data_IF_516989720165
#
_entry.id   IF_516989720165
#
_cell.length_a   1.000
_cell.length_b   1.000
_cell.length_c   1.000
_cell.angle_alpha   90.00
_cell.angle_beta   90.00
_cell.angle_gamma   90.00
#
_symmetry.space_group_name_H-M   'P 1'
#
loop_
_entity.id
_entity.type
_entity.pdbx_description
1 polymer ?
#
# COMPACT_ATOMS: atom_id res chain seq x y z
N UNK A 1 23.67 2.24 2.73
CA UNK A 1 23.72 3.33 1.64
C UNK A 1 23.05 2.88 0.56
N UNK A 2 22.49 4.17 -0.65
CA UNK A 2 21.82 3.53 -1.92
C UNK A 2 22.85 2.81 -2.79
N UNK A 3 22.52 1.55 -3.43
CA UNK A 3 22.69 1.53 -4.34
C UNK A 3 22.47 1.38 -5.70
N UNK A 4 22.81 0.12 -6.52
CA UNK A 4 22.03 -0.39 -7.60
C UNK A 4 20.58 0.21 -7.93
N UNK A 5 19.78 0.62 -8.77
CA UNK A 5 18.10 0.95 -9.47
C UNK A 5 18.14 -0.37 -9.81
N UNK A 6 17.32 -1.17 -8.83
CA UNK A 6 16.45 -2.85 -9.42
C UNK A 6 15.11 -2.26 -10.15
N UNK A 7 14.44 -1.66 -10.26
CA UNK A 7 13.14 -1.27 -10.77
C UNK A 7 13.27 -0.04 -11.16
N UNK A 8 12.39 0.79 -11.42
CA UNK A 8 11.27 1.75 -12.25
C UNK A 8 10.18 1.52 -13.21
N UNK A 9 8.92 2.37 -12.25
CA UNK A 9 7.51 2.14 -12.47
C UNK A 9 6.76 2.87 -11.87
N UNK A 10 5.89 3.48 -12.51
CA UNK A 10 4.89 4.10 -12.17
C UNK A 10 4.79 5.00 -10.76
N UNK A 11 6.14 6.20 -11.50
CA UNK A 11 6.01 6.89 -10.34
C UNK A 11 7.28 6.92 -8.90
N UNK A 12 7.46 5.22 -9.36
CA UNK A 12 8.35 5.15 -7.96
C UNK A 12 9.90 4.47 -8.68
N UNK A 13 10.91 4.24 -7.71
CA UNK A 13 12.09 3.46 -8.03
C UNK A 13 12.22 2.87 -6.64
N UNK A 14 12.77 1.55 -7.06
CA UNK A 14 13.68 0.51 -5.78
C UNK A 14 14.86 0.53 -5.77
N UNK A 15 15.77 0.75 -5.03
CA UNK A 15 16.69 0.80 -5.01
C UNK A 15 17.18 -0.40 -3.73
N UNK A 16 18.44 -1.04 -4.13
CA UNK A 16 19.00 -2.22 -3.36
C UNK A 16 19.75 -1.05 -2.31
N UNK A 17 20.02 -1.86 -0.83
CA UNK A 17 20.88 -0.88 0.50
C UNK A 17 22.28 -1.89 0.44
N UNK A 18 22.90 -1.70 1.15
CA UNK A 18 23.68 -2.85 1.78
C UNK A 18 23.25 -3.73 3.22
N UNK A 19 22.21 -3.52 3.06
CA UNK A 19 21.17 -4.95 3.80
C UNK A 19 20.32 -5.50 3.34
N UNK A 20 20.78 -6.82 2.60
CA UNK A 20 20.22 -7.68 2.12
C UNK A 20 18.26 -7.72 2.36
N UNK A 21 17.90 -7.47 3.73
CA UNK A 21 16.42 -7.61 3.73
C UNK A 21 16.11 -6.26 3.88
N UNK A 22 16.54 -5.18 3.39
CA UNK A 22 16.28 -3.41 3.27
C UNK A 22 16.74 -3.01 1.48
N UNK A 23 15.45 -2.60 1.12
CA UNK A 23 14.97 -1.68 0.39
C UNK A 23 14.62 -0.15 0.36
N UNK A 24 15.28 0.61 -0.23
CA UNK A 24 14.89 2.27 -0.88
C UNK A 24 13.74 2.12 -1.71
N UNK A 25 12.42 2.51 -1.37
CA UNK A 25 11.14 3.19 -2.04
C UNK A 25 11.79 4.63 -2.41
N UNK A 26 11.76 5.32 -3.61
CA UNK A 26 11.53 6.44 -3.97
C UNK A 26 10.60 6.31 -5.00
N UNK A 27 10.06 8.25 -4.61
CA UNK A 27 9.00 8.39 -5.18
C UNK A 27 9.99 9.88 -6.27
N UNK A 28 8.60 9.51 -7.13
CA UNK A 28 9.30 11.08 -8.61
C UNK A 28 8.76 11.90 -7.87
N UNK A 29 8.28 12.40 -7.38
CA UNK A 29 7.09 13.51 -6.46
C UNK A 29 6.99 13.55 -4.89
N UNK A 30 7.70 14.56 -4.35
CA UNK A 30 7.44 14.75 -2.89
C UNK A 30 6.54 14.79 -2.06
N UNK A 31 5.71 15.79 -2.83
CA UNK A 31 3.90 15.45 -2.62
C UNK A 31 3.19 13.98 -2.52
N UNK A 32 3.42 13.43 -3.40
CA UNK A 32 3.20 11.66 -3.38
C UNK A 32 3.72 11.36 -2.28
N UNK A 33 5.21 11.18 -1.91
CA UNK A 33 5.59 10.80 -0.94
C UNK A 33 5.54 11.21 0.48
N UNK A 34 4.87 12.47 0.36
CA UNK A 34 4.61 12.60 1.75
C UNK A 34 3.07 12.24 2.00
N UNK A 35 2.11 11.84 1.15
CA UNK A 35 1.02 11.68 0.84
C UNK A 35 1.08 9.73 1.65
N UNK A 36 2.44 9.12 1.43
CA UNK A 36 2.06 7.91 1.18
C UNK A 36 2.66 7.60 2.68
N UNK A 37 3.83 8.84 3.44
CA UNK A 37 4.13 8.57 4.77
C UNK A 37 2.87 8.82 4.88
N UNK A 38 1.72 9.64 5.09
CA UNK A 38 0.57 9.76 6.12
C UNK A 38 -0.24 8.83 5.62
N UNK A 39 -0.11 7.96 5.04
CA UNK A 39 -1.60 7.23 4.70
C UNK A 39 -0.08 5.53 5.69
N UNK A 40 0.98 5.22 5.31
CA UNK A 40 2.00 4.21 6.39
C UNK A 40 1.50 4.67 7.70
N UNK A 41 1.82 6.44 8.39
CA UNK A 41 1.74 6.21 9.48
C UNK A 41 0.30 6.24 10.31
N UNK A 42 -1.12 6.22 9.48
CA UNK A 42 -2.03 5.81 9.76
C UNK A 42 -2.43 4.37 9.95
N UNK A 43 -1.70 4.05 9.12
CA UNK A 43 -1.91 2.13 8.62
C UNK A 43 -1.22 1.73 10.42
N UNK A 44 0.35 1.65 10.36
CA UNK A 44 0.23 1.40 11.52
C UNK A 44 0.49 1.70 12.36
N UNK A 45 0.33 3.18 12.76
CA UNK A 45 -0.38 3.42 14.08
C UNK A 45 -1.56 2.93 14.62
N UNK A 46 -2.59 1.95 13.71
CA UNK A 46 -3.68 1.02 14.02
C UNK A 46 -3.21 -0.60 13.40
N UNK A 47 -1.84 -0.77 13.92
CA UNK A 47 -1.09 -2.42 13.99
C UNK A 47 -1.21 -3.06 12.66
N UNK A 48 -1.90 -2.20 11.59
CA UNK A 48 -1.56 -3.26 10.35
C UNK A 48 0.16 -3.42 9.94
N UNK A 49 0.29 -4.57 9.81
CA UNK A 49 1.81 -5.19 9.11
C UNK A 49 1.93 -4.34 7.74
N UNK A 50 3.16 -3.63 7.91
CA UNK A 50 3.17 -3.05 6.36
C UNK A 50 5.16 -3.45 6.29
N UNK A 51 5.61 -3.26 4.72
CA UNK A 51 6.71 -3.16 4.60
C UNK A 51 7.42 -1.70 4.66
N UNK A 52 6.94 -0.75 5.21
CA UNK A 52 7.06 0.67 5.57
C UNK A 52 8.06 0.26 6.76
N UNK A 53 9.37 0.89 6.91
CA UNK A 53 10.08 0.75 7.99
C UNK A 53 10.66 2.15 8.35
N UNK A 54 10.78 3.21 7.42
CA UNK A 54 10.99 4.62 8.10
C UNK A 54 11.05 5.44 6.75
N UNK A 55 11.22 6.31 6.76
CA UNK A 55 11.07 7.53 6.18
C UNK A 55 12.69 7.62 6.19
N UNK A 56 13.21 7.70 4.66
CA UNK A 56 15.02 7.74 4.68
C UNK A 56 15.36 9.18 4.12
N UNK A 57 14.61 9.82 3.08
CA UNK A 57 14.90 11.23 2.75
C UNK A 57 13.09 11.91 2.39
N UNK A 58 13.24 13.25 1.97
CA UNK A 58 12.01 13.63 1.32
C UNK A 58 11.20 13.12 0.78
N UNK A 59 12.08 12.33 -0.47
CA UNK A 59 10.97 11.57 -1.49
C UNK A 59 11.73 10.39 -1.23
N UNK A 60 11.80 9.69 -0.18
CA UNK A 60 12.13 7.77 -0.40
C UNK A 60 12.01 7.22 1.08
N UNK A 61 11.54 5.89 1.19
CA UNK A 61 11.61 5.33 2.53
C UNK A 61 12.76 4.29 2.17
N UNK A 62 13.02 3.75 3.74
CA UNK A 62 13.46 2.68 4.36
C UNK A 62 12.53 1.28 4.24
N UNK A 63 12.04 0.43 3.37
CA UNK A 63 11.36 -0.81 3.48
C UNK A 63 12.35 -2.38 4.03
N UNK A 64 11.08 -2.97 4.26
CA UNK A 64 11.54 -4.53 4.17
C UNK A 64 11.57 -4.75 2.86
N UNK A 65 12.60 -5.50 2.41
CA UNK A 65 12.57 -6.21 1.65
C UNK A 65 11.03 -7.96 0.99
N UNK A 66 10.49 -7.65 0.41
CA UNK A 66 9.22 -8.99 0.40
C UNK A 66 9.63 -9.56 -1.50
N UNK A 67 9.62 -10.44 -1.53
CA UNK A 67 8.64 -11.20 -2.42
C UNK A 67 7.08 -10.94 -2.76
N UNK A 68 6.73 -9.87 -3.37
CA UNK A 68 5.46 -9.83 -4.21
C UNK A 68 4.92 -11.27 -4.09
N UNK A 69 3.43 -11.07 -4.06
CA UNK A 69 2.30 -12.39 -4.07
C UNK A 69 1.77 -11.83 -5.51
N UNK A 70 1.46 -12.61 -5.79
CA UNK A 70 0.76 -12.95 -7.07
C UNK A 70 -0.55 -11.76 -7.13
N UNK A 71 -1.61 -12.22 -6.41
CA UNK A 71 -2.70 -11.40 -5.78
C UNK A 71 -2.48 -10.10 -5.32
N UNK A 72 -3.17 -9.43 -6.04
CA UNK A 72 -3.31 -8.13 -5.10
C UNK A 72 -4.50 -8.15 -4.77
N UNK A 73 -5.14 -6.93 -3.70
CA UNK A 73 -6.37 -6.29 -3.37
C UNK A 73 -6.53 -5.47 -3.53
N UNK A 74 -7.59 -4.60 -4.55
CA UNK A 74 -8.75 -3.82 -5.05
C UNK A 74 -9.94 -3.42 -3.71
N UNK A 75 -9.96 -2.55 -3.05
CA UNK A 75 -10.91 -2.28 -2.19
C UNK A 75 -11.91 -0.93 -2.54
N UNK A 76 -13.33 -1.25 -2.51
CA UNK A 76 -14.18 0.01 -2.70
C UNK A 76 -14.61 0.21 -1.29
N UNK A 77 -14.26 0.96 -0.37
CA UNK A 77 -14.70 1.45 0.92
C UNK A 77 -15.64 3.03 0.90
N UNK A 78 -17.14 2.31 1.41
CA UNK A 78 -18.12 3.53 1.67
C UNK A 78 -18.81 3.93 2.70
N UNK A 79 -19.80 4.40 3.45
CA UNK A 79 -20.36 4.40 4.47
C UNK A 79 -21.10 2.87 4.81
N UNK A 80 -20.36 2.48 5.41
CA UNK A 80 -21.19 0.97 6.15
C UNK A 80 -20.99 -0.24 5.18
N UNK A 81 -19.85 -0.01 3.77
CA UNK A 81 -19.67 -1.22 3.30
C UNK A 81 -17.84 -1.11 2.92
N UNK A 82 -17.29 -2.22 2.63
CA UNK A 82 -16.20 -2.55 2.47
C UNK A 82 -16.61 -3.65 1.29
N UNK A 83 -15.94 -3.21 0.05
CA UNK A 83 -16.18 -4.25 -1.38
C UNK A 83 -14.78 -4.47 -1.48
N UNK A 84 -14.16 -5.77 -1.77
CA UNK A 84 -13.12 -6.37 -1.93
C UNK A 84 -13.26 -7.20 -3.37
N UNK A 85 -12.03 -6.91 -4.63
CA UNK A 85 -11.75 -7.65 -5.39
C UNK A 85 -10.16 -7.93 -5.54
N UNK A 86 -10.01 -9.51 -6.18
CA UNK A 86 -8.92 -9.96 -6.35
C UNK A 86 -8.38 -9.30 -7.46
N UNK A 87 -7.25 -8.93 -7.81
CA UNK A 87 -6.34 -8.90 -9.21
C UNK A 87 -5.17 -9.14 -9.74
N UNK A 88 -4.81 -9.72 -10.93
CA UNK A 88 -3.29 -10.24 -11.43
C UNK A 88 -3.36 -8.81 -12.25
N UNK A 89 -2.53 -8.05 -11.41
CA UNK A 89 -2.33 -6.49 -12.93
C UNK A 89 -3.92 -6.38 -13.21
N UNK A 90 -3.70 -5.86 -14.08
CA UNK A 90 -5.18 -5.21 -14.54
C UNK A 90 -6.14 -6.65 -14.78
N UNK A 91 -6.18 -7.55 -14.32
CA UNK A 91 -7.31 -8.99 -14.00
C UNK A 91 -7.96 -8.90 -13.05
N UNK A 92 -9.27 -8.91 -13.17
CA UNK A 92 -9.94 -9.58 -12.19
C UNK A 92 -9.91 -11.04 -11.92
N UNK A 93 -9.62 -11.62 -10.76
CA UNK A 93 -9.84 -12.81 -10.50
C UNK A 93 -11.23 -13.21 -9.40
N UNK A 94 -11.53 -14.32 -10.03
CA UNK A 94 -12.60 -14.80 -9.27
C UNK A 94 -12.01 -15.40 -8.01
N UNK A 95 -12.49 -15.43 -6.32
CA UNK A 95 -11.89 -16.04 -5.51
C UNK A 95 -11.24 -17.30 -5.49
N UNK A 96 -11.43 -18.12 -6.14
CA UNK A 96 -11.39 -20.10 -6.57
C UNK A 96 -9.75 -19.67 -7.31
N UNK A 97 -9.70 -18.59 -7.95
CA UNK A 97 -8.59 -18.07 -8.73
C UNK A 97 -7.30 -17.66 -7.96
N UNK A 98 -7.69 -16.66 -7.23
CA UNK A 98 -7.07 -16.34 -6.09
C UNK A 98 -6.57 -17.19 -4.97
N UNK A 99 -7.58 -18.15 -4.59
CA UNK A 99 -6.83 -19.37 -3.90
C UNK A 99 -5.86 -20.44 -4.19
N UNK A 100 -6.47 -20.42 -5.75
CA UNK A 100 -5.04 -21.26 -6.78
C UNK A 100 -4.23 -20.79 -6.71
N UNK A 101 -3.52 -18.97 -6.58
CA UNK A 101 -2.79 -18.47 -6.66
C UNK A 101 -2.07 -18.26 -5.57
N UNK A 102 -2.48 -18.41 -4.24
CA UNK A 102 -2.58 -18.41 -2.98
C UNK A 102 -2.58 -19.56 -2.28
N UNK A 103 -2.48 -19.80 -0.99
CA UNK A 103 -2.93 -20.54 -0.22
C UNK A 103 -4.14 -19.90 -0.02
N UNK A 104 -5.18 -20.53 0.98
CA UNK A 104 -6.48 -20.33 1.81
C UNK A 104 -5.76 -19.83 2.77
N UNK A 105 -5.16 -19.82 3.76
CA UNK A 105 -4.81 -19.00 4.57
C UNK A 105 -4.23 -18.00 4.54
N UNK A 106 -3.65 -17.67 3.29
CA UNK A 106 -2.61 -16.36 2.93
C UNK A 106 -3.97 -15.44 2.23
N UNK A 107 -4.72 -16.04 1.60
CA UNK A 107 -5.86 -15.57 0.79
C UNK A 107 -6.52 -14.53 2.03
N UNK A 108 -7.61 -15.35 3.18
CA UNK A 108 -7.59 -15.20 4.77
C UNK A 108 -6.79 -13.67 5.19
N UNK A 109 -5.41 -13.94 5.28
CA UNK A 109 -4.96 -12.86 6.12
C UNK A 109 -4.93 -11.30 4.85
N UNK A 110 -4.40 -11.60 3.46
CA UNK A 110 -5.00 -10.75 2.75
C UNK A 110 -6.06 -9.91 2.81
N UNK A 111 -7.06 -10.81 2.75
CA UNK A 111 -8.61 -10.28 3.25
C UNK A 111 -8.72 -9.40 3.84
N UNK A 112 -8.24 -9.56 5.27
CA UNK A 112 -8.43 -9.60 6.66
C UNK A 112 -7.57 -7.73 6.68
N UNK A 113 -6.26 -8.08 5.92
CA UNK A 113 -5.68 -6.87 6.47
C UNK A 113 -5.78 -5.72 5.18
N UNK A 114 -6.42 -6.34 3.89
CA UNK A 114 -7.29 -4.85 3.24
C UNK A 114 -8.31 -4.44 4.02
N UNK A 115 -9.66 -5.22 4.54
CA UNK A 115 -10.40 -4.72 4.95
C UNK A 115 -9.98 -3.69 6.01
N UNK A 116 -8.96 -4.51 7.30
CA UNK A 116 -8.83 -3.31 7.74
C UNK A 116 -8.18 -2.06 7.45
N UNK A 117 -7.46 -2.16 6.29
CA UNK A 117 -6.81 -0.77 5.44
C UNK A 117 -7.33 0.25 5.31
N UNK A 118 -8.81 -0.46 4.51
CA UNK A 118 -10.10 0.23 4.10
C UNK A 118 -10.36 0.93 4.53
N UNK A 119 -10.87 0.07 6.02
CA UNK A 119 -11.59 0.68 7.17
C UNK A 119 -11.29 1.59 7.78
N UNK A 120 -9.90 1.88 7.61
CA UNK A 120 -8.80 2.54 8.59
C UNK A 120 -8.89 3.93 7.92
N UNK A 121 -8.83 3.58 6.87
CA UNK A 121 -8.25 5.20 5.66
C UNK A 121 -9.79 5.74 5.74
N UNK A 122 -11.15 4.80 5.42
CA UNK A 122 -11.95 5.64 5.47
C UNK A 122 -12.65 6.26 6.42
N UNK A 123 -12.50 5.71 7.83
CA UNK A 123 -12.47 6.39 8.81
C UNK A 123 -11.95 7.76 9.60
N UNK A 124 -11.24 7.60 8.56
CA UNK A 124 -9.65 9.21 8.66
C UNK A 124 -10.20 9.98 8.04
N UNK A 125 -10.50 9.46 6.39
CA UNK A 125 -10.90 10.53 5.75
C UNK A 125 -12.12 11.38 5.41
N UNK A 126 -13.61 9.99 5.74
CA UNK A 126 -14.97 10.45 6.14
C UNK A 126 -14.95 11.86 7.35
N UNK A 127 -13.73 11.66 7.99
CA UNK A 127 -13.71 12.99 9.21
C UNK A 127 -13.99 14.46 8.28
N UNK A 128 -13.08 14.43 7.05
CA UNK A 128 -13.25 15.43 5.96
C UNK A 128 -13.67 15.75 4.80
N UNK A 129 -14.93 14.73 4.85
CA UNK A 129 -16.17 14.60 4.33
C UNK A 129 -16.28 13.75 2.56
N UNK A 130 -15.13 12.92 2.92
CA UNK A 130 -14.74 12.18 1.61
C UNK A 130 -15.40 10.91 2.10
N UNK A 131 -16.57 10.26 1.44
CA UNK A 131 -17.66 9.32 1.52
C UNK A 131 -16.82 7.48 1.01
N UNK A 132 -16.62 8.31 0.01
CA UNK A 132 -16.15 6.69 -0.54
C UNK A 132 -14.59 6.99 -1.38
N UNK A 133 -13.76 5.72 -0.94
CA UNK A 133 -12.43 5.66 -1.49
C UNK A 133 -12.27 4.02 -2.28
N UNK A 134 -11.62 4.34 -3.13
CA UNK A 134 -10.42 3.47 -4.11
C UNK A 134 -9.30 2.98 -4.00
N UNK A 135 -9.26 2.03 -3.29
CA UNK A 135 -7.37 1.67 -3.15
C UNK A 135 -6.96 0.19 -3.83
N UNK A 136 -5.82 0.66 -3.90
CA UNK A 136 -5.00 -0.81 -4.62
C UNK A 136 -3.33 -1.06 -3.66
N UNK A 137 -4.08 -2.20 -3.00
CA UNK A 137 -2.94 -2.99 -2.02
C UNK A 137 -2.29 -4.38 -2.33
N UNK A 138 -1.07 -4.14 -2.15
CA UNK A 138 -0.06 -5.22 -2.72
C UNK A 138 0.23 -6.02 -1.36
N UNK A 139 0.79 -7.01 -1.35
CA UNK A 139 1.39 -8.16 -0.45
C UNK A 139 2.90 -8.67 -0.67
N UNK A 140 3.40 -9.09 0.18
CA UNK A 140 4.50 -9.69 0.12
C UNK A 140 5.25 -10.44 1.26
N UNK A 141 6.12 -11.50 0.80
CA UNK A 141 6.79 -12.48 2.02
C UNK A 141 7.90 -12.19 2.11
N UNK A 142 8.01 -12.09 3.39
CA UNK A 142 9.60 -11.87 3.88
C UNK A 142 10.18 -12.67 3.51
N UNK A 143 11.41 -13.20 3.58
CA UNK A 143 12.14 -14.41 3.64
C UNK A 143 12.05 -15.52 4.76
N UNK A 144 11.50 -14.78 6.04
CA UNK A 144 11.08 -15.03 7.47
C UNK A 144 9.41 -15.94 6.77
N UNK A 145 8.95 -15.88 5.89
CA UNK A 145 7.66 -15.81 5.80
C UNK A 145 6.36 -14.99 6.07
N UNK A 146 7.08 -14.29 7.08
CA UNK A 146 6.05 -12.92 7.29
C UNK A 146 5.22 -12.33 6.08
N UNK A 147 3.35 -12.25 6.13
CA UNK A 147 3.15 -11.50 4.91
C UNK A 147 3.12 -10.30 5.48
N UNK A 148 3.78 -8.89 4.76
CA UNK A 148 3.60 -7.70 4.71
C UNK A 148 2.76 -6.91 3.33
N UNK A 149 1.63 -6.01 4.37
CA UNK A 149 1.36 -4.93 3.31
C UNK A 149 2.62 -4.79 2.69
N UNK A 150 2.66 -4.33 0.85
CA UNK A 150 3.65 -3.01 0.93
C UNK A 150 2.87 -1.75 0.67
N UNK A 151 3.94 -0.89 0.90
CA UNK A 151 4.11 0.85 1.05
C UNK A 151 2.73 1.13 -0.11
N UNK A 152 1.47 1.30 0.33
CA UNK A 152 0.54 1.92 -0.57
C UNK A 152 1.05 3.04 -1.60
N UNK A 153 0.95 3.00 -2.46
CA UNK A 153 0.53 4.20 -4.04
C UNK A 153 -0.45 5.07 -3.67
N UNK A 154 -0.29 6.53 -3.48
CA UNK A 154 -1.32 6.99 -3.42
C UNK A 154 -2.20 7.07 -5.20
N UNK A 155 -1.05 7.53 -6.08
CA UNK A 155 -1.24 7.44 -7.46
C UNK A 155 -2.21 6.42 -8.22
N UNK A 156 -2.49 4.95 -7.38
CA UNK A 156 -3.17 4.19 -7.29
C UNK A 156 -4.34 3.81 -6.60
N UNK A 157 -4.75 5.00 -6.24
CA UNK A 157 -5.80 4.96 -5.02
C UNK A 157 -6.73 6.35 -5.34
N UNK A 158 -8.27 6.32 -5.18
CA UNK A 158 -8.64 7.90 -5.23
C UNK A 158 -9.28 8.09 -3.73
N UNK A 159 -8.90 9.22 -3.23
CA UNK A 159 -8.24 9.35 -1.96
C UNK A 159 -9.44 10.81 -2.00
N UNK A 160 -10.49 10.86 -2.64
CA UNK A 160 -11.02 11.95 -2.48
C UNK A 160 -11.22 13.07 -3.23
N UNK A 161 -9.72 13.21 -4.18
CA UNK A 161 -9.05 14.56 -5.40
C UNK A 161 -8.27 13.54 -6.05
N UNK A 162 -8.05 14.25 -7.43
CA UNK A 162 -7.19 13.83 -8.37
C UNK A 162 -5.67 14.61 -7.93
N UNK A 163 -5.86 16.41 -7.06
CA UNK A 163 -5.14 16.68 -6.80
C UNK A 163 -3.99 16.01 -5.69
N UNK A 164 -2.45 15.72 -5.91
CA UNK A 164 -1.95 15.11 -4.46
C UNK A 164 -1.90 16.21 -3.46
N UNK A 165 -1.94 17.53 -3.88
CA UNK A 165 -1.91 18.02 -3.03
C UNK A 165 -3.13 18.03 -1.48
N UNK A 166 -3.89 18.20 -2.43
CA UNK A 166 -5.56 18.32 -1.74
C UNK A 166 -5.57 16.58 -0.97
N UNK A 167 -5.44 16.04 -1.70
CA UNK A 167 -4.88 14.40 -1.25
C UNK A 167 -3.87 14.53 0.16
N UNK A 168 -3.02 14.85 0.59
CA UNK A 168 -1.89 15.54 1.26
C UNK A 168 -2.88 16.13 2.26
N UNK A 169 -3.01 17.06 2.31
CA UNK A 169 -4.09 17.49 2.90
C UNK A 169 -5.09 16.89 3.91
N UNK A 170 -5.79 16.44 3.13
CA UNK A 170 -7.11 15.52 3.28
C UNK A 170 -6.53 14.24 4.42
N UNK A 171 -5.42 13.92 4.52
CA UNK A 171 -4.30 13.00 5.27
C UNK A 171 -3.68 13.97 6.58
N UNK A 172 -4.27 15.04 6.70
CA UNK A 172 -3.87 15.67 7.65
C UNK A 172 -2.18 16.32 7.27
N UNK A 173 -1.61 16.42 6.19
CA UNK A 173 -0.45 16.50 5.93
C UNK A 173 -0.39 18.13 6.00
N UNK A 174 0.71 19.37 6.14
CA UNK A 174 0.82 20.75 5.93
C UNK A 174 1.41 20.76 4.35
#
# INVERSE_FOLDING_TARGET
MKRERLWAGDGLAVHATDRADRLILEFEDETVCAAALRIQEILVGHGLATSFAARFTSRSFLIRKVQPLPVEVAAEAGPGEVRLAFRDGDRELSREEAEAALTPERLERIEDAALHAARTLRAHLSLRGVERLQLRMRFGLTEEGACLMQVMNPLECRLGSEDMKEVLALLGGA
#
